data_IF_401334407245
#
_entry.id   IF_401334407245
#
_cell.length_a   1.000
_cell.length_b   1.000
_cell.length_c   1.000
_cell.angle_alpha   90.00
_cell.angle_beta   90.00
_cell.angle_gamma   90.00
#
_symmetry.space_group_name_H-M   'P 1'
#
loop_
_entity.id
_entity.type
_entity.pdbx_description
1 polymer ?
#
# COMPACT_ATOMS: atom_id res chain seq x y z
N UNK A 1 -6.84 -1.89 23.83
CA UNK A 1 -5.81 -2.02 22.13
C UNK A 1 -4.20 -2.45 23.02
N UNK A 2 -3.60 -1.91 23.83
CA UNK A 2 -2.35 -1.57 24.33
C UNK A 2 -2.29 -3.17 25.72
N UNK A 3 -2.98 -3.24 26.20
CA UNK A 3 -3.08 -4.32 26.91
C UNK A 3 -2.76 -5.50 25.92
N UNK A 4 -3.11 -5.78 25.06
CA UNK A 4 -3.02 -6.93 24.14
C UNK A 4 -2.29 -6.35 23.54
N UNK A 5 -1.74 -6.28 23.53
CA UNK A 5 0.05 -5.41 22.52
C UNK A 5 1.05 -5.98 23.14
N UNK A 6 0.67 -5.53 24.45
CA UNK A 6 1.92 -5.72 25.61
C UNK A 6 1.63 -7.65 25.50
N UNK A 7 0.72 -8.32 25.87
CA UNK A 7 0.52 -9.73 25.91
C UNK A 7 1.71 -10.23 24.36
N UNK A 8 0.91 -9.53 23.36
CA UNK A 8 1.60 -10.16 22.25
C UNK A 8 2.85 -9.49 21.71
N UNK A 9 3.65 -8.84 22.82
CA UNK A 9 5.00 -8.70 22.33
C UNK A 9 6.04 -9.17 23.77
N UNK A 10 5.04 -9.58 24.92
CA UNK A 10 5.75 -10.39 26.44
C UNK A 10 6.13 -9.13 26.36
N UNK A 11 5.53 -7.91 26.99
CA UNK A 11 5.95 -6.76 27.83
C UNK A 11 5.30 -6.94 29.14
N UNK A 12 6.17 -6.50 30.31
CA UNK A 12 5.13 -6.00 31.38
C UNK A 12 3.87 -5.37 31.23
N UNK A 13 3.25 -5.22 32.30
CA UNK A 13 1.87 -4.50 32.55
C UNK A 13 2.03 -2.83 32.51
N UNK A 14 3.58 -2.62 33.32
CA UNK A 14 4.01 -1.22 32.94
C UNK A 14 4.56 -0.50 32.39
N UNK A 15 4.68 -1.18 31.38
CA UNK A 15 5.64 -1.39 29.93
C UNK A 15 4.68 0.24 29.58
N UNK A 16 5.27 1.28 28.87
CA UNK A 16 4.30 2.68 28.65
C UNK A 16 3.45 2.33 27.30
N UNK A 17 1.97 2.93 27.50
CA UNK A 17 1.35 2.19 26.43
C UNK A 17 1.47 2.86 24.93
N UNK A 18 1.90 3.89 25.01
CA UNK A 18 2.32 4.81 23.96
C UNK A 18 3.96 4.05 23.15
N UNK A 19 4.25 4.23 23.93
CA UNK A 19 6.02 2.95 23.01
C UNK A 19 5.28 1.40 22.59
N UNK A 20 4.65 0.99 23.68
CA UNK A 20 3.85 0.03 23.14
C UNK A 20 3.36 -0.18 21.85
N UNK A 21 2.39 0.65 21.48
CA UNK A 21 2.25 0.91 20.49
C UNK A 21 2.70 1.22 19.11
N UNK A 22 3.96 2.03 19.28
CA UNK A 22 4.66 2.74 18.33
C UNK A 22 5.85 1.24 18.09
N UNK A 23 6.13 0.62 18.97
CA UNK A 23 7.08 -0.85 18.69
C UNK A 23 6.33 -2.07 18.35
N UNK A 24 4.67 -2.27 18.12
CA UNK A 24 3.74 -3.00 17.70
C UNK A 24 3.46 -2.88 16.83
N UNK A 25 4.58 -1.26 15.91
CA UNK A 25 3.69 -1.19 14.55
C UNK A 25 2.18 -0.89 14.34
N UNK A 26 1.32 -0.14 15.73
CA UNK A 26 0.54 -0.36 15.70
C UNK A 26 -0.01 1.69 15.34
N UNK A 27 -1.56 1.45 14.85
CA UNK A 27 -1.57 3.17 15.16
C UNK A 27 -2.33 3.21 16.71
N UNK A 28 -2.37 4.82 17.55
CA UNK A 28 -3.03 4.46 18.57
C UNK A 28 -4.56 4.60 18.44
N UNK A 29 -5.20 4.71 19.17
CA UNK A 29 -6.95 4.51 19.52
C UNK A 29 -7.56 5.78 18.79
N UNK A 30 -6.94 6.78 19.31
CA UNK A 30 -7.59 7.96 18.33
C UNK A 30 -7.28 7.92 16.93
N UNK A 31 -6.22 7.40 16.44
CA UNK A 31 -6.06 7.45 14.89
C UNK A 31 -7.39 6.42 14.39
N UNK A 32 -7.21 5.79 15.21
CA UNK A 32 -8.60 4.44 15.13
C UNK A 32 -10.47 5.12 14.52
N UNK A 33 -10.03 5.55 15.60
CA UNK A 33 -11.60 6.20 15.88
C UNK A 33 -11.63 7.39 14.65
N UNK A 34 -10.77 8.16 14.01
CA UNK A 34 -10.53 9.31 13.46
C UNK A 34 -10.82 8.95 11.52
N UNK A 35 -9.88 7.41 11.75
CA UNK A 35 -9.95 6.82 10.21
C UNK A 35 -11.21 6.18 9.92
N UNK A 36 -12.10 5.38 11.12
CA UNK A 36 -12.89 4.93 10.80
C UNK A 36 -14.03 5.57 10.56
N UNK A 37 -14.57 7.22 11.31
CA UNK A 37 -15.16 7.73 11.12
C UNK A 37 -15.44 8.59 9.64
N UNK A 38 -14.35 8.25 9.12
CA UNK A 38 -13.64 9.01 7.77
C UNK A 38 -14.54 7.57 7.08
N UNK A 39 -13.96 6.23 7.34
CA UNK A 39 -14.11 5.08 6.19
C UNK A 39 -15.90 5.06 6.29
N UNK A 40 -16.57 5.88 7.45
CA UNK A 40 -18.16 5.90 7.56
C UNK A 40 -18.51 6.65 6.58
N UNK A 41 -17.95 8.09 6.37
CA UNK A 41 -18.23 8.91 5.99
C UNK A 41 -18.34 8.44 4.12
N UNK A 42 -17.11 8.05 4.06
CA UNK A 42 -16.55 7.87 2.42
C UNK A 42 -17.26 6.70 1.74
N UNK A 43 -17.67 5.63 2.90
CA UNK A 43 -18.83 4.87 2.53
C UNK A 43 -19.79 5.26 1.98
N UNK A 44 -20.08 6.14 2.75
CA UNK A 44 -21.98 6.78 2.22
C UNK A 44 -22.09 7.77 1.10
N UNK A 45 -20.64 8.69 1.16
CA UNK A 45 -20.35 9.71 0.21
C UNK A 45 -20.36 8.68 -1.20
N UNK A 46 -19.69 8.01 -0.98
CA UNK A 46 -19.16 7.37 -2.67
C UNK A 46 -19.90 6.32 -2.86
N UNK A 47 -20.98 5.80 -2.04
CA UNK A 47 -21.64 4.27 -2.54
C UNK A 47 -23.26 4.48 -2.36
N UNK A 48 -23.68 5.33 -1.25
CA UNK A 48 -25.21 5.85 -1.25
C UNK A 48 -24.97 7.38 -0.28
N UNK A 49 -25.57 7.96 -1.67
CA UNK A 49 -25.61 9.36 -1.24
C UNK A 49 -26.28 9.83 -0.46
N UNK A 50 -27.58 9.21 -1.00
CA UNK A 50 -29.25 9.20 -0.21
C UNK A 50 -29.15 9.08 1.47
N UNK A 51 -28.15 8.22 1.31
CA UNK A 51 -28.13 7.92 3.35
C UNK A 51 -28.01 9.02 3.96
N UNK A 52 -28.52 9.03 5.35
CA UNK A 52 -28.18 10.36 6.35
C UNK A 52 -27.30 10.25 6.52
N UNK A 53 -26.02 9.58 6.82
CA UNK A 53 -25.04 9.29 7.02
C UNK A 53 -23.85 10.42 6.36
N UNK A 54 -24.13 10.49 5.09
CA UNK A 54 -23.37 11.58 4.14
C UNK A 54 -23.62 12.67 4.12
N UNK A 55 -25.04 12.85 4.82
CA UNK A 55 -25.62 14.02 4.80
C UNK A 55 -25.28 14.58 6.65
N UNK A 56 -24.66 14.03 7.29
CA UNK A 56 -24.51 14.43 8.92
C UNK A 56 -23.92 15.30 8.88
N UNK A 57 -22.69 15.67 8.31
CA UNK A 57 -22.14 16.56 8.41
C UNK A 57 -22.69 18.14 7.98
N UNK A 58 -23.53 17.93 7.52
CA UNK A 58 -24.37 19.24 6.79
C UNK A 58 -25.75 19.34 7.91
N UNK A 59 -26.33 18.28 8.44
CA UNK A 59 -27.38 18.22 9.29
C UNK A 59 -27.44 18.09 10.63
N UNK A 60 -26.02 18.09 11.39
CA UNK A 60 -25.57 18.27 12.70
C UNK A 60 -23.95 18.46 12.93
N UNK A 61 -23.59 20.22 12.33
CA UNK A 61 -22.24 19.83 12.32
C UNK A 61 -21.46 19.85 13.55
N UNK A 62 -22.01 19.83 14.86
CA UNK A 62 -21.61 20.40 16.21
C UNK A 62 -21.13 18.71 16.63
N UNK A 63 -21.75 17.79 15.97
CA UNK A 63 -21.35 16.21 16.50
C UNK A 63 -19.57 15.96 16.40
N UNK A 64 -19.40 14.84 17.51
CA UNK A 64 -17.37 14.63 17.28
C UNK A 64 -17.30 13.95 15.56
N UNK A 65 -18.52 13.31 14.92
CA UNK A 65 -17.98 12.54 13.69
C UNK A 65 -18.13 13.81 12.52
N UNK A 66 -18.96 14.72 12.75
CA UNK A 66 -18.93 16.02 11.99
C UNK A 66 -17.93 16.82 11.79
N UNK A 67 -16.95 17.13 13.23
CA UNK A 67 -15.65 17.61 13.70
C UNK A 67 -14.87 17.07 12.53
N UNK A 68 -14.78 15.69 12.97
CA UNK A 68 -13.37 14.81 12.42
C UNK A 68 -14.01 14.73 10.97
N UNK A 69 -14.81 15.29 10.54
CA UNK A 69 -14.83 14.88 9.08
C UNK A 69 -14.34 16.50 8.34
N UNK A 70 -14.93 17.53 9.28
CA UNK A 70 -14.50 19.05 8.82
C UNK A 70 -12.97 19.05 8.82
N UNK A 71 -12.56 18.74 9.56
CA UNK A 71 -11.15 18.36 10.61
C UNK A 71 -10.09 18.20 8.98
N UNK A 72 -10.82 17.10 8.42
CA UNK A 72 -10.30 15.99 7.51
C UNK A 72 -10.42 16.06 6.06
N UNK A 73 -11.47 17.68 5.86
CA UNK A 73 -12.32 18.02 4.52
C UNK A 73 -11.08 17.96 3.19
N UNK A 74 -10.21 17.99 3.51
CA UNK A 74 -9.20 18.39 2.64
C UNK A 74 -8.28 17.09 1.89
N UNK A 75 -8.27 16.09 2.80
CA UNK A 75 -8.32 14.90 2.25
C UNK A 75 -8.93 13.89 2.00
N UNK A 76 -10.25 14.74 1.99
CA UNK A 76 -11.67 13.69 1.46
C UNK A 76 -11.36 13.67 0.04
N UNK A 77 -11.65 12.86 -1.08
CA UNK A 77 -11.59 12.88 -1.94
C UNK A 77 -12.72 13.78 -2.73
N UNK A 78 -12.49 14.52 -3.97
CA UNK A 78 -13.33 15.42 -4.89
C UNK A 78 -13.15 14.90 -6.14
N UNK A 79 -14.65 15.14 -6.80
CA UNK A 79 -14.65 14.98 -8.32
C UNK A 79 -14.37 13.93 -9.07
N UNK A 80 -15.04 12.93 -7.54
CA UNK A 80 -14.63 11.16 -8.51
C UNK A 80 -16.46 11.33 -8.84
N UNK A 81 -17.23 10.15 -9.57
CA UNK A 81 -18.44 10.31 -9.89
C UNK A 81 -18.86 9.19 -8.52
N UNK A 82 -20.21 9.05 -8.12
CA UNK A 82 -20.79 9.04 -7.04
C UNK A 82 -21.69 7.54 -8.29
N UNK A 83 -21.99 6.27 -7.29
CA UNK A 83 -22.47 5.11 -8.13
C UNK A 83 -23.72 5.40 -8.05
N UNK A 84 -24.26 5.60 -9.78
CA UNK A 84 -25.64 5.34 -10.15
C UNK A 84 -25.83 4.10 -10.32
N UNK A 85 -26.98 3.68 -9.70
CA UNK A 85 -27.75 2.81 -10.53
C UNK A 85 -27.68 2.02 -11.28
N UNK A 86 -27.17 1.06 -12.02
CA UNK A 86 -27.58 0.91 -13.34
C UNK A 86 -29.20 1.20 -13.92
N UNK A 87 -29.96 1.94 -14.94
CA UNK A 87 -30.94 1.98 -15.58
C UNK A 87 -31.71 0.13 -15.81
N UNK A 88 -30.82 -0.59 -16.52
CA UNK A 88 -30.66 -1.90 -16.82
C UNK A 88 -30.04 -2.95 -15.82
N UNK A 89 -30.64 -3.80 -15.47
CA UNK A 89 -30.14 -5.07 -15.60
C UNK A 89 -28.70 -5.92 -15.62
N UNK A 90 -27.55 -5.84 -15.20
CA UNK A 90 -26.29 -6.44 -15.80
C UNK A 90 -26.26 -7.81 -16.51
N UNK A 91 -28.02 -8.35 -16.29
CA UNK A 91 -27.73 -9.98 -17.28
C UNK A 91 -28.56 -9.47 -18.49
N UNK A 92 -29.44 -8.20 -18.50
CA UNK A 92 -30.28 -8.10 -19.35
C UNK A 92 -29.12 -7.15 -20.89
N UNK A 93 -27.95 -7.03 -20.24
CA UNK A 93 -26.93 -6.38 -21.03
C UNK A 93 -26.50 -7.20 -22.09
N UNK A 94 -26.19 -6.93 -23.41
CA UNK A 94 -25.15 -7.53 -24.84
C UNK A 94 -24.28 -8.35 -24.25
N UNK A 95 -23.76 -9.86 -24.02
CA UNK A 95 -22.46 -10.31 -23.62
C UNK A 95 -21.40 -9.17 -24.50
N UNK A 96 -20.39 -9.59 -23.60
CA UNK A 96 -19.07 -9.13 -23.87
C UNK A 96 -18.36 -9.83 -24.33
N UNK A 97 -17.71 -9.99 -25.32
CA UNK A 97 -16.48 -10.78 -25.46
C UNK A 97 -14.92 -10.06 -25.71
N UNK A 98 -14.34 -11.37 -24.49
CA UNK A 98 -12.72 -10.49 -24.08
C UNK A 98 -12.28 -11.86 -24.30
N UNK A 99 -11.05 -11.96 -24.79
CA UNK A 99 -9.67 -13.44 -25.15
C UNK A 99 -8.78 -12.66 -24.09
N UNK A 100 -8.44 -13.70 -23.39
CA UNK A 100 -7.45 -13.43 -22.30
C UNK A 100 -5.79 -14.13 -23.18
N UNK A 101 -6.01 -14.38 -23.98
CA UNK A 101 -5.08 -15.59 -24.54
C UNK A 101 -4.97 -15.31 -25.66
N UNK A 102 -3.02 -15.22 -26.70
CA UNK A 102 -2.93 -15.58 -27.49
C UNK A 102 -2.60 -16.82 -27.90
N UNK A 103 -2.78 -17.52 -28.88
CA UNK A 103 -2.65 -18.88 -29.45
C UNK A 103 -0.62 -18.57 -29.06
N UNK A 104 -0.24 -19.94 -28.85
CA UNK A 104 1.46 -20.08 -29.04
C UNK A 104 2.01 -19.51 -27.29
N UNK A 105 1.17 -18.35 -26.47
CA UNK A 105 2.17 -17.23 -25.77
C UNK A 105 0.87 -18.43 -24.40
N UNK A 106 2.29 -19.01 -23.94
CA UNK A 106 1.60 -19.81 -22.28
C UNK A 106 2.41 -19.46 -20.95
N UNK A 107 3.68 -18.66 -21.32
CA UNK A 107 4.23 -17.58 -20.14
C UNK A 107 4.87 -16.69 -20.84
N UNK A 108 4.70 -15.49 -20.37
CA UNK A 108 5.89 -14.05 -21.20
C UNK A 108 7.34 -14.74 -20.83
N UNK A 109 7.58 -16.00 -19.44
CA UNK A 109 8.96 -15.46 -19.09
C UNK A 109 9.61 -16.59 -20.02
N UNK A 110 8.66 -17.24 -20.92
CA UNK A 110 9.36 -18.46 -21.66
C UNK A 110 9.79 -18.16 -23.20
N UNK A 111 9.60 -16.81 -23.36
CA UNK A 111 9.91 -16.43 -24.89
C UNK A 111 10.43 -14.98 -24.89
N UNK A 112 11.08 -14.96 -25.47
CA UNK A 112 11.72 -13.76 -26.00
C UNK A 112 11.15 -12.69 -26.16
N UNK A 113 10.99 -10.99 -26.10
CA UNK A 113 10.46 -10.10 -26.54
C UNK A 113 10.35 -10.15 -28.06
N UNK A 114 10.77 -10.50 -28.79
CA UNK A 114 10.56 -10.56 -30.34
C UNK A 114 9.82 -12.05 -31.01
N UNK A 115 9.69 -12.76 -29.87
CA UNK A 115 8.91 -14.06 -30.37
C UNK A 115 7.66 -13.88 -30.02
N UNK A 116 7.70 -12.55 -28.91
CA UNK A 116 6.13 -12.47 -28.04
C UNK A 116 5.62 -11.56 -29.14
N UNK A 117 6.55 -10.48 -29.77
CA UNK A 117 5.96 -9.77 -30.37
C UNK A 117 5.74 -10.01 -31.93
N UNK A 118 6.19 -10.94 -32.11
CA UNK A 118 5.95 -11.67 -33.61
C UNK A 118 4.74 -12.50 -33.55
N UNK A 119 4.55 -13.43 -32.79
CA UNK A 119 3.35 -14.39 -32.07
C UNK A 119 2.29 -13.52 -32.28
N UNK A 120 2.26 -12.23 -31.67
CA UNK A 120 1.16 -11.03 -31.22
C UNK A 120 0.28 -10.69 -32.75
N UNK A 121 1.73 -10.30 -33.70
CA UNK A 121 1.28 -9.43 -34.82
C UNK A 121 0.92 -10.32 -35.21
N UNK A 122 1.33 -11.53 -35.52
CA UNK A 122 0.76 -12.70 -36.26
C UNK A 122 -0.88 -12.92 -36.33
N UNK A 123 -0.96 -12.93 -35.40
CA UNK A 123 -2.28 -13.24 -34.41
C UNK A 123 -3.46 -11.67 -34.85
N UNK A 124 -2.69 -10.83 -34.53
CA UNK A 124 -3.57 -9.40 -34.81
C UNK A 124 -4.00 -8.99 -36.17
N UNK A 125 -3.06 -9.86 -37.39
CA UNK A 125 -3.35 -9.71 -38.95
C UNK A 125 -4.24 -10.95 -38.90
N UNK A 126 -3.73 -12.08 -38.52
CA UNK A 126 -4.61 -13.28 -39.12
C UNK A 126 -6.27 -13.06 -38.17
N UNK A 127 -6.51 -12.74 -37.21
CA UNK A 127 -8.04 -12.23 -36.82
C UNK A 127 -8.63 -10.73 -36.85
N UNK A 128 -7.86 -10.11 -36.48
CA UNK A 128 -8.34 -8.40 -36.54
C UNK A 128 -7.67 -7.18 -37.22
N UNK A 129 -7.28 -7.97 -38.46
CA UNK A 129 -6.99 -7.33 -39.95
C UNK A 129 -8.07 -6.37 -40.37
N UNK A 130 -9.68 -6.85 -40.52
CA UNK A 130 -10.46 -6.21 -40.98
C UNK A 130 -10.90 -5.65 -39.87
N UNK A 131 -10.74 -5.19 -38.66
CA UNK A 131 -11.32 -4.24 -37.46
C UNK A 131 -10.39 -3.00 -37.20
N UNK A 132 -11.14 -1.93 -36.94
CA UNK A 132 -10.39 -0.87 -36.28
C UNK A 132 -9.22 -1.19 -34.98
N UNK A 133 -8.10 -0.29 -34.95
CA UNK A 133 -7.31 -1.00 -33.72
C UNK A 133 -7.23 -0.37 -32.89
N UNK A 134 -7.68 -0.40 -31.19
CA UNK A 134 -7.82 0.16 -30.24
C UNK A 134 -7.00 0.04 -29.51
N UNK A 135 -5.40 0.85 -28.77
CA UNK A 135 -4.81 0.30 -27.85
C UNK A 135 -5.09 1.07 -26.51
N UNK A 136 -5.27 0.73 -25.67
CA UNK A 136 -5.73 1.08 -24.18
C UNK A 136 -4.30 1.05 -22.82
N UNK A 137 -3.66 1.73 -22.20
CA UNK A 137 -3.18 1.64 -21.18
C UNK A 137 -3.34 2.37 -19.39
N UNK A 138 -2.93 1.81 -19.17
CA UNK A 138 -3.49 2.97 -17.28
C UNK A 138 -2.48 2.58 -16.79
N UNK A 139 -1.70 3.91 -16.51
CA UNK A 139 -0.36 3.90 -15.53
C UNK A 139 -0.73 4.67 -14.21
N UNK A 140 0.38 4.18 -12.97
CA UNK A 140 0.02 4.54 -12.15
C UNK A 140 1.22 4.80 -11.31
N UNK A 141 1.65 6.37 -10.51
CA UNK A 141 2.56 6.68 -10.00
C UNK A 141 2.07 6.35 -8.58
N UNK A 142 3.39 7.17 -7.25
CA UNK A 142 3.08 7.10 -6.03
C UNK A 142 2.10 7.95 -5.50
N UNK A 143 1.29 8.97 -6.58
CA UNK A 143 0.78 10.39 -6.06
C UNK A 143 -0.65 10.11 -7.05
N UNK A 144 -0.25 9.60 -8.16
CA UNK A 144 -1.08 9.94 -9.51
C UNK A 144 -1.69 8.57 -9.93
N UNK A 145 -2.53 8.54 -10.55
CA UNK A 145 -2.89 7.14 -11.91
C UNK A 145 -3.50 7.77 -13.39
N UNK A 146 -3.49 7.56 -14.10
CA UNK A 146 -3.87 8.23 -15.49
C UNK A 146 -3.59 6.88 -16.60
N UNK A 147 -4.69 7.11 -17.86
CA UNK A 147 -4.99 6.47 -18.72
C UNK A 147 -4.78 6.83 -20.03
N UNK A 148 -4.86 6.14 -21.33
CA UNK A 148 -4.57 6.31 -22.28
C UNK A 148 -5.41 5.29 -23.56
N UNK A 149 -5.73 6.18 -24.56
CA UNK A 149 -6.20 5.77 -25.64
C UNK A 149 -5.67 6.39 -27.06
N UNK A 150 -5.53 5.09 -27.43
CA UNK A 150 -4.69 5.21 -29.41
C UNK A 150 -5.70 4.57 -30.33
N UNK A 151 -5.92 5.47 -30.92
CA UNK A 151 -6.33 4.28 -32.53
C UNK A 151 -5.34 5.55 -33.55
N UNK A 152 -4.80 4.12 -33.95
CA UNK A 152 -3.40 4.94 -35.27
C UNK A 152 -4.37 4.94 -36.61
N UNK A 153 -5.55 4.28 -36.73
CA UNK A 153 -6.13 4.81 -37.87
C UNK A 153 -6.71 5.95 -38.34
N UNK A 154 -7.05 6.65 -37.04
CA UNK A 154 -7.96 7.89 -36.94
C UNK A 154 -6.82 9.01 -36.18
N UNK A 155 -5.60 8.83 -36.15
CA UNK A 155 -4.80 9.73 -35.64
C UNK A 155 -5.23 10.27 -33.96
N UNK A 156 -6.05 9.14 -33.35
CA UNK A 156 -6.66 9.69 -31.92
C UNK A 156 -5.40 9.30 -31.18
N UNK A 157 -5.27 10.26 -30.27
CA UNK A 157 -4.45 9.90 -28.65
C UNK A 157 -5.29 10.91 -27.91
N UNK A 158 -5.59 10.07 -27.06
CA UNK A 158 -6.18 10.56 -25.78
C UNK A 158 -5.82 10.25 -24.84
N UNK A 159 -5.56 10.77 -23.73
CA UNK A 159 -5.02 11.05 -22.49
C UNK A 159 -5.44 11.67 -21.32
N UNK A 160 -5.28 10.83 -20.10
CA UNK A 160 -6.17 12.13 -19.15
C UNK A 160 -5.57 11.52 -17.84
N UNK A 161 -5.82 11.96 -16.47
CA UNK A 161 -5.21 11.82 -15.72
C UNK A 161 -6.56 11.55 -14.49
N UNK A 162 -6.89 10.08 -13.51
CA UNK A 162 -7.68 9.97 -12.82
C UNK A 162 -8.51 11.26 -11.82
N UNK A 163 -9.55 11.26 -11.46
CA UNK A 163 -9.76 12.35 -10.66
C UNK A 163 -8.97 11.74 -9.14
N UNK A 164 -8.67 10.44 -9.04
CA UNK A 164 -7.78 10.48 -7.87
C UNK A 164 -7.16 9.36 -7.81
N UNK A 165 -5.96 9.17 -7.05
CA UNK A 165 -5.42 8.09 -7.05
C UNK A 165 -5.53 6.66 -6.78
N UNK A 166 -5.74 5.80 -7.69
CA UNK A 166 -6.14 4.68 -7.60
C UNK A 166 -5.47 3.61 -7.91
N UNK A 167 -6.12 2.45 -8.17
CA UNK A 167 -5.18 0.94 -8.78
C UNK A 167 -4.55 0.79 -10.05
N UNK A 168 -4.02 0.43 -10.41
CA UNK A 168 -3.50 -0.08 -11.95
C UNK A 168 -4.44 -0.58 -12.61
N UNK A 169 -5.40 -1.82 -11.72
CA UNK A 169 -6.10 -2.51 -12.92
C UNK A 169 -7.29 -1.04 -12.98
N UNK A 170 -8.00 -0.50 -12.17
CA UNK A 170 -8.62 0.61 -12.44
C UNK A 170 -8.50 1.61 -13.28
N UNK A 171 -7.39 2.03 -13.23
CA UNK A 171 -6.73 3.18 -14.56
C UNK A 171 -6.61 2.08 -15.77
N UNK A 172 -7.00 1.12 -15.94
CA UNK A 172 -6.92 0.69 -17.39
C UNK A 172 -8.15 0.18 -17.64
N UNK A 173 -8.89 0.03 -16.72
CA UNK A 173 -10.60 0.01 -16.36
C UNK A 173 -10.92 1.42 -17.28
N UNK A 174 -10.59 2.82 -16.91
CA UNK A 174 -10.88 3.98 -16.92
C UNK A 174 -10.34 3.82 -18.49
N UNK A 175 -9.40 3.58 -18.75
CA UNK A 175 -8.97 3.59 -20.43
C UNK A 175 -9.78 3.00 -21.47
N UNK A 176 -10.10 1.80 -21.07
CA UNK A 176 -11.06 1.02 -21.70
C UNK A 176 -12.27 1.65 -21.81
N UNK A 177 -12.89 2.14 -20.31
CA UNK A 177 -13.96 3.10 -20.51
C UNK A 177 -13.99 4.34 -21.82
N UNK A 178 -12.81 4.82 -21.51
CA UNK A 178 -12.63 6.00 -22.47
C UNK A 178 -12.60 5.42 -24.06
N UNK A 179 -12.13 4.59 -24.33
CA UNK A 179 -11.80 4.17 -25.34
C UNK A 179 -13.57 3.26 -25.95
N UNK A 180 -14.34 3.05 -25.19
CA UNK A 180 -15.84 2.79 -25.57
C UNK A 180 -16.31 4.00 -25.88
N UNK A 181 -16.99 5.47 -24.97
CA UNK A 181 -16.56 6.49 -25.11
C UNK A 181 -16.53 6.83 -26.64
N UNK A 182 -15.29 6.69 -26.95
CA UNK A 182 -15.12 7.54 -28.13
C UNK A 182 -15.35 6.48 -29.54
N UNK A 183 -15.42 5.37 -29.36
CA UNK A 183 -15.95 4.33 -30.41
C UNK A 183 -17.64 4.71 -30.39
N UNK A 184 -18.79 5.07 -29.18
CA UNK A 184 -20.12 5.38 -29.35
C UNK A 184 -20.05 7.12 -30.40
N UNK A 185 -18.69 7.31 -30.18
CA UNK A 185 -19.08 8.61 -31.00
C UNK A 185 -18.90 8.50 -32.66
N UNK A 186 -18.22 7.81 -33.02
CA UNK A 186 -18.18 7.73 -34.41
C UNK A 186 -19.25 6.15 -35.64
N UNK A 187 -18.84 6.21 -36.50
CA UNK A 187 -20.20 5.24 -37.48
C UNK A 187 -19.91 4.52 -36.64
N UNK A 188 -20.68 3.13 -37.14
CA UNK A 188 -20.78 1.61 -37.20
C UNK A 188 -19.88 0.83 -37.83
N UNK A 189 -18.76 0.21 -36.83
CA UNK A 189 -17.67 0.03 -37.25
C UNK A 189 -17.32 -1.52 -36.52
N UNK A 190 -16.26 -2.26 -37.09
CA UNK A 190 -15.85 -3.29 -36.53
C UNK A 190 -15.00 -2.69 -35.51
N UNK A 191 -14.45 -3.21 -34.15
CA UNK A 191 -13.61 -2.65 -33.17
C UNK A 191 -12.54 -3.86 -32.58
N UNK A 192 -11.48 -3.38 -32.35
CA UNK A 192 -10.57 -4.62 -31.54
C UNK A 192 -9.93 -3.64 -30.43
N UNK A 193 -10.85 -3.76 -29.35
CA UNK A 193 -9.68 -2.96 -28.05
C UNK A 193 -8.53 -4.26 -27.58
N UNK A 194 -7.43 -3.29 -27.51
CA UNK A 194 -6.39 -4.08 -27.06
C UNK A 194 -5.72 -3.40 -25.61
N UNK A 195 -5.35 -4.71 -24.94
CA UNK A 195 -5.05 -3.89 -23.49
C UNK A 195 -3.95 -5.11 -22.90
N UNK A 196 -2.82 -4.47 -22.33
CA UNK A 196 -1.99 -5.70 -21.80
C UNK A 196 -2.72 -5.87 -20.21
N UNK A 197 -3.32 -5.59 -19.76
CA UNK A 197 -4.30 -5.85 -18.32
C UNK A 197 -4.95 -6.83 -18.40
N UNK A 198 -4.73 -8.15 -18.36
CA UNK A 198 -5.93 -9.21 -17.86
C UNK A 198 -6.48 -9.44 -17.09
N UNK A 199 -6.11 -8.59 -15.67
CA UNK A 199 -6.52 -8.24 -14.78
C UNK A 199 -8.04 -7.70 -15.05
N UNK A 200 -8.20 -6.20 -15.56
CA UNK A 200 -9.30 -5.92 -16.34
C UNK A 200 -9.80 -6.04 -16.99
N UNK A 201 -9.43 -7.05 -17.68
CA UNK A 201 -10.58 -8.03 -19.08
C UNK A 201 -11.12 -9.21 -17.81
N UNK A 202 -10.24 -9.96 -16.95
CA UNK A 202 -10.91 -10.36 -15.72
C UNK A 202 -12.38 -10.11 -15.32
N UNK A 203 -12.28 -8.32 -14.68
CA UNK A 203 -13.36 -8.21 -14.49
C UNK A 203 -14.90 -7.71 -15.52
N UNK A 204 -14.22 -7.54 -16.67
CA UNK A 204 -15.32 -7.29 -17.44
C UNK A 204 -16.10 -8.24 -18.01
N UNK A 205 -15.54 -9.49 -18.06
CA UNK A 205 -15.91 -11.01 -17.91
C UNK A 205 -16.86 -11.58 -16.83
N UNK A 206 -16.44 -11.45 -15.66
CA UNK A 206 -17.08 -11.71 -14.53
C UNK A 206 -18.14 -10.41 -14.00
N UNK A 207 -18.56 -9.89 -14.35
CA UNK A 207 -19.84 -8.84 -13.94
C UNK A 207 -20.44 -8.72 -12.71
N UNK A 208 -20.74 -10.13 -12.25
CA UNK A 208 -21.37 -10.29 -10.92
C UNK A 208 -20.29 -10.74 -9.75
N UNK A 209 -18.67 -10.83 -9.77
CA UNK A 209 -18.17 -10.80 -8.58
C UNK A 209 -17.83 -9.85 -8.05
N UNK A 210 -17.94 -9.53 -6.68
CA UNK A 210 -18.03 -8.69 -6.10
C UNK A 210 -16.44 -8.36 -5.87
N UNK A 211 -16.27 -6.94 -5.98
CA UNK A 211 -14.68 -6.57 -6.14
C UNK A 211 -14.61 -5.12 -5.98
N UNK A 212 -13.69 -4.56 -5.93
CA UNK A 212 -13.26 -3.05 -5.84
C UNK A 212 -13.66 -2.32 -7.27
N UNK A 213 -13.98 -3.10 -7.78
CA UNK A 213 -14.15 -2.42 -9.64
C UNK A 213 -15.51 -2.55 -10.36
N UNK A 214 -16.64 -3.13 -9.32
CA UNK A 214 -17.77 -3.20 -10.05
C UNK A 214 -18.63 -1.89 -10.22
N UNK A 215 -18.54 -0.55 -10.16
CA UNK A 215 -18.93 0.16 -10.89
C UNK A 215 -18.65 1.09 -11.82
N UNK A 216 -17.65 0.44 -11.85
CA UNK A 216 -16.67 0.98 -13.10
C UNK A 216 -16.45 -0.18 -14.49
N UNK A 217 -16.49 -1.24 -14.02
CA UNK A 217 -17.09 -2.52 -14.99
C UNK A 217 -18.83 -2.34 -15.02
N UNK A 218 -19.50 -1.55 -14.37
CA UNK A 218 -20.80 -1.61 -14.91
C UNK A 218 -20.93 -0.74 -16.14
N UNK A 219 -20.22 0.25 -15.50
CA UNK A 219 -20.32 1.39 -16.51
C UNK A 219 -19.45 1.33 -17.50
N UNK A 220 -18.78 0.28 -17.77
CA UNK A 220 -18.50 -0.25 -19.61
C UNK A 220 -19.30 -0.97 -19.79
N UNK A 221 -19.77 -1.70 -19.36
CA UNK A 221 -20.87 -3.02 -19.99
C UNK A 221 -21.59 -2.09 -20.17
N UNK A 222 -22.71 -0.99 -19.65
CA UNK A 222 -23.69 -0.01 -20.23
C UNK A 222 -22.97 0.54 -21.89
N UNK A 223 -22.24 0.95 -21.64
CA UNK A 223 -21.64 2.02 -22.68
C UNK A 223 -21.40 0.74 -24.13
N UNK A 224 -20.63 -0.41 -23.73
CA UNK A 224 -20.58 -1.49 -24.65
C UNK A 224 -22.17 -2.03 -25.22
N UNK A 225 -22.92 -2.46 -24.18
CA UNK A 225 -24.30 -2.54 -24.69
C UNK A 225 -25.08 -0.98 -25.45
N UNK A 226 -25.07 -0.20 -25.10
CA UNK A 226 -25.60 0.95 -25.97
C UNK A 226 -24.36 1.24 -27.52
N UNK A 227 -23.01 0.96 -27.27
CA UNK A 227 -22.55 0.61 -28.84
C UNK A 227 -22.94 -0.01 -29.76
N UNK A 228 -23.39 -1.77 -28.68
CA UNK A 228 -23.67 -2.70 -29.82
C UNK A 228 -25.15 -2.47 -30.26
N UNK A 229 -25.98 -1.68 -29.38
CA UNK A 229 -27.55 -0.96 -29.64
C UNK A 229 -27.26 -0.64 -31.37
N UNK A 230 -26.46 0.53 -31.29
CA UNK A 230 -26.07 1.22 -32.31
C UNK A 230 -25.25 0.90 -32.87
N UNK A 231 -24.85 -0.76 -33.59
CA UNK A 231 -24.55 -1.49 -34.57
C UNK A 231 -22.66 -1.45 -34.28
N UNK A 232 -22.21 -1.16 -33.49
CA UNK A 232 -20.95 -1.58 -33.53
C UNK A 232 -20.65 -2.88 -33.17
N UNK A 233 -19.85 -3.52 -33.91
CA UNK A 233 -18.60 -4.71 -33.30
C UNK A 233 -17.95 -5.07 -32.48
N UNK A 234 -17.92 -5.10 -31.31
CA UNK A 234 -16.57 -4.56 -30.73
C UNK A 234 -16.20 -6.25 -29.91
N UNK A 235 -14.82 -6.02 -29.89
CA UNK A 235 -13.96 -7.04 -29.42
C UNK A 235 -12.70 -7.08 -28.27
N UNK A 236 -12.70 -7.56 -27.41
CA UNK A 236 -11.46 -7.00 -26.55
C UNK A 236 -10.64 -8.10 -26.25
N UNK A 237 -9.39 -7.63 -26.51
CA UNK A 237 -8.38 -8.89 -27.17
C UNK A 237 -7.05 -8.28 -25.89
N UNK A 238 -6.51 -9.13 -25.06
CA UNK A 238 -5.46 -9.16 -24.14
C UNK A 238 -4.27 -9.52 -25.45
N UNK A 239 -2.87 -8.47 -25.37
CA UNK A 239 -2.09 -8.67 -25.68
C UNK A 239 -0.54 -8.55 -24.28
N UNK A 240 0.56 -9.03 -24.75
CA UNK A 240 2.05 -8.93 -23.94
C UNK A 240 1.97 -7.65 -24.21
N UNK A 241 2.47 -7.01 -22.65
CA UNK A 241 2.81 -5.38 -22.44
C UNK A 241 4.10 -5.48 -22.72
N UNK A 242 4.73 -4.69 -23.38
CA UNK A 242 6.38 -3.81 -23.19
C UNK A 242 6.89 -5.13 -24.15
N UNK A 243 6.65 -5.52 -25.47
CA UNK A 243 7.18 -6.43 -26.57
C UNK A 243 7.07 -6.07 -28.08
N UNK A 244 7.12 -4.05 -27.75
CA UNK A 244 7.48 -4.03 -28.95
C UNK A 244 6.64 -3.72 -30.19
N UNK A 245 5.38 -3.54 -29.39
CA UNK A 245 3.51 -3.57 -30.16
C UNK A 245 3.25 -2.21 -30.21
N UNK A 246 3.42 -1.33 -31.48
CA UNK A 246 3.81 0.20 -31.65
C UNK A 246 2.42 0.73 -30.86
N UNK A 247 1.70 0.25 -30.95
CA UNK A 247 0.07 0.77 -30.23
C UNK A 247 0.39 0.62 -29.40
N UNK A 248 0.49 -0.15 -28.52
CA UNK A 248 0.79 -0.62 -26.85
C UNK A 248 1.56 0.30 -26.10
N UNK A 249 2.73 0.50 -27.01
CA UNK A 249 3.82 1.25 -26.30
C UNK A 249 3.85 2.57 -27.13
N UNK A 250 2.66 3.25 -27.68
CA UNK A 250 2.59 4.39 -27.40
C UNK A 250 1.46 4.85 -26.61
N UNK A 251 0.30 4.11 -26.00
CA UNK A 251 -0.50 4.20 -24.89
C UNK A 251 0.52 4.04 -23.94
N UNK A 252 0.84 2.85 -23.51
CA UNK A 252 1.85 3.09 -22.28
C UNK A 252 3.31 4.63 -22.01
N UNK A 253 3.13 4.89 -23.39
CA UNK A 253 4.44 6.21 -23.29
C UNK A 253 2.92 7.52 -23.21
N UNK A 254 1.47 7.65 -23.79
CA UNK A 254 0.93 8.65 -23.13
C UNK A 254 -0.05 8.64 -22.03
N UNK A 255 0.07 7.12 -21.59
CA UNK A 255 -0.34 6.88 -20.24
C UNK A 255 0.57 7.59 -19.20
N UNK A 256 1.87 7.23 -19.05
CA UNK A 256 2.60 7.98 -18.29
C UNK A 256 2.87 9.79 -18.45
N UNK A 257 3.04 10.05 -19.95
CA UNK A 257 3.14 11.35 -19.95
C UNK A 257 1.65 12.61 -19.39
N UNK A 258 0.52 11.35 -19.31
CA UNK A 258 -0.32 12.19 -18.87
C UNK A 258 -0.80 13.12 -17.58
N UNK A 259 0.19 12.16 -16.50
CA UNK A 259 0.31 12.57 -15.20
C UNK A 259 0.40 13.87 -15.39
N UNK A 260 1.07 14.59 -15.87
CA UNK A 260 1.27 16.43 -15.99
C UNK A 260 -0.08 17.43 -16.71
N UNK A 261 -0.75 16.39 -17.17
CA UNK A 261 -1.92 16.91 -17.75
C UNK A 261 -2.97 17.69 -16.70
N UNK A 262 -3.63 18.61 -16.97
CA UNK A 262 -4.82 19.18 -16.26
C UNK A 262 -6.22 18.31 -16.55
N UNK A 263 -6.11 18.06 -17.47
CA UNK A 263 -7.52 17.18 -18.36
C UNK A 263 -7.95 15.55 -17.07
N UNK A 264 -8.59 15.53 -16.25
CA UNK A 264 -9.14 15.25 -15.26
C UNK A 264 -10.61 14.48 -15.37
N UNK A 265 -10.38 12.91 -15.49
CA UNK A 265 -11.44 12.02 -15.85
C UNK A 265 -12.08 11.52 -14.67
N UNK A 266 -13.35 11.95 -14.37
CA UNK A 266 -13.84 11.81 -12.85
C UNK A 266 -14.21 9.77 -13.08
N UNK A 267 -13.41 8.96 -12.63
CA UNK A 267 -14.35 7.47 -12.03
C UNK A 267 -14.58 7.24 -10.90
N UNK A 268 -15.46 6.32 -10.53
CA UNK A 268 -15.77 5.65 -9.20
C UNK A 268 -14.79 5.56 -8.34
N UNK A 269 -15.47 6.19 -6.64
CA UNK A 269 -14.52 5.92 -5.86
C UNK A 269 -14.66 4.68 -5.04
N UNK A 270 -13.41 3.50 -5.62
CA UNK A 270 -13.62 2.18 -4.97
C UNK A 270 -13.27 2.03 -3.37
N UNK A 271 -13.50 1.08 -2.55
CA UNK A 271 -13.45 0.71 -1.47
C UNK A 271 -11.67 0.42 -1.25
N UNK A 272 -11.12 0.09 -1.96
CA UNK A 272 -9.72 0.03 -2.67
C UNK A 272 -8.93 1.30 -2.34
N UNK A 273 -9.44 2.34 -2.86
CA UNK A 273 -8.93 3.39 -2.63
C UNK A 273 -9.64 4.15 -1.64
N UNK A 274 -10.26 4.07 -1.01
CA UNK A 274 -10.77 4.98 0.21
C UNK A 274 -9.71 3.82 1.40
N UNK A 275 -9.26 2.71 1.06
CA UNK A 275 -9.02 2.34 2.10
C UNK A 275 -7.14 2.22 2.27
N UNK A 276 -6.50 2.70 0.98
CA UNK A 276 -5.39 2.90 0.77
C UNK A 276 -4.89 4.37 1.12
N UNK A 277 -5.94 5.15 0.35
CA UNK A 277 -6.06 6.64 1.24
C UNK A 277 -6.14 7.11 2.80
N UNK A 278 -7.11 6.16 3.18
CA UNK A 278 -7.08 6.08 5.22
C UNK A 278 -6.13 5.82 5.62
N UNK A 279 -5.29 4.41 4.87
CA UNK A 279 -3.94 4.08 5.22
C UNK A 279 -3.09 4.83 5.66
N UNK A 280 -2.50 5.97 4.25
CA UNK A 280 -2.04 7.04 3.91
C UNK A 280 -2.47 7.93 5.34
N UNK A 281 -3.30 8.17 5.66
CA UNK A 281 -3.81 9.30 6.74
C UNK A 281 -3.24 8.48 8.00
N UNK A 282 -3.58 7.75 7.98
CA UNK A 282 -3.70 6.90 9.34
C UNK A 282 -1.95 6.94 9.76
N UNK A 283 -1.07 6.49 9.08
CA UNK A 283 0.25 6.91 8.82
C UNK A 283 0.73 8.25 9.24
N UNK A 284 0.14 8.96 8.40
CA UNK A 284 0.72 10.48 8.90
C UNK A 284 0.13 11.18 9.98
N UNK A 285 -1.10 10.75 10.53
CA UNK A 285 -1.47 11.12 11.76
C UNK A 285 -0.55 10.73 12.81
N UNK A 286 -0.40 9.61 12.93
CA UNK A 286 0.58 8.47 13.78
C UNK A 286 2.42 9.24 13.87
N UNK A 287 2.09 9.64 12.74
CA UNK A 287 3.49 10.15 12.92
C UNK A 287 3.77 11.61 12.92
N UNK A 288 2.62 12.24 13.00
CA UNK A 288 2.41 13.31 13.70
C UNK A 288 2.67 13.89 14.97
N UNK A 289 1.10 12.46 15.52
CA UNK A 289 1.51 12.64 17.17
C UNK A 289 2.87 11.83 17.62
N UNK A 290 3.53 11.32 16.72
CA UNK A 290 5.08 10.86 17.45
C UNK A 290 5.69 11.82 17.43
N UNK A 291 5.86 12.94 16.49
CA UNK A 291 6.55 13.78 16.72
C UNK A 291 6.17 15.33 17.28
N UNK A 292 5.15 15.25 17.79
CA UNK A 292 4.48 16.12 19.14
C UNK A 292 5.10 15.97 19.80
N UNK A 293 5.89 16.67 21.12
CA UNK A 293 5.94 17.53 22.43
C UNK A 293 4.73 16.39 23.55
N UNK A 294 4.05 16.14 22.70
CA UNK A 294 3.15 15.56 23.99
C UNK A 294 3.06 13.91 24.30
N UNK A 295 4.19 13.29 23.17
CA UNK A 295 4.88 12.18 23.17
C UNK A 295 5.80 11.45 23.87
N UNK A 296 5.41 10.78 25.25
CA UNK A 296 6.31 10.69 26.64
C UNK A 296 7.46 9.86 26.34
N UNK A 297 7.87 9.02 25.69
CA UNK A 297 9.06 8.32 25.17
C UNK A 297 10.41 8.47 24.19
N UNK A 298 10.93 9.46 25.48
CA UNK A 298 12.37 9.92 24.67
C UNK A 298 13.10 8.80 24.42
N UNK A 299 13.18 7.36 24.84
CA UNK A 299 14.07 6.61 24.52
C UNK A 299 13.59 6.38 23.60
N UNK A 300 12.70 5.69 23.01
CA UNK A 300 12.03 5.20 21.70
C UNK A 300 12.42 5.94 20.38
N UNK A 301 12.15 6.93 21.02
CA UNK A 301 12.18 8.53 20.46
C UNK A 301 14.02 8.55 19.79
N UNK A 302 14.69 8.43 20.93
CA UNK A 302 16.02 8.56 20.32
C UNK A 302 16.80 7.15 19.83
N UNK A 303 16.32 6.42 19.60
CA UNK A 303 16.48 5.08 19.08
C UNK A 303 15.32 5.41 18.05
N UNK A 304 14.87 5.10 17.39
CA UNK A 304 13.98 5.03 16.04
C UNK A 304 13.10 6.61 15.71
N UNK A 305 13.70 7.78 15.73
CA UNK A 305 12.99 8.98 15.47
C UNK A 305 12.17 8.93 14.47
N UNK A 306 12.45 7.93 13.12
CA UNK A 306 11.31 8.25 11.75
C UNK A 306 10.58 6.75 12.37
N UNK A 307 9.90 6.17 13.27
CA UNK A 307 9.13 5.08 13.39
C UNK A 307 9.29 4.12 12.56
N UNK A 308 10.65 3.54 12.19
CA UNK A 308 10.99 2.30 11.17
C UNK A 308 11.61 1.20 12.09
N UNK A 309 10.51 1.07 13.20
CA UNK A 309 10.65 -0.12 13.81
C UNK A 309 10.29 -1.29 13.18
N UNK A 310 11.27 -2.09 12.54
CA UNK A 310 10.87 -3.39 12.44
C UNK A 310 11.49 -5.03 13.12
N UNK A 311 10.34 -5.51 13.72
CA UNK A 311 10.97 -7.12 13.97
C UNK A 311 10.70 -8.01 12.72
N UNK A 312 12.16 -8.24 13.03
CA UNK A 312 12.63 -8.88 11.41
C UNK A 312 12.04 -10.49 11.59
N UNK A 313 11.58 -10.77 10.22
CA UNK A 313 11.34 -12.21 10.03
C UNK A 313 11.99 -13.44 10.51
N UNK A 314 11.57 -14.57 10.91
CA UNK A 314 12.25 -15.76 11.24
C UNK A 314 12.63 -15.54 12.49
N UNK A 315 12.96 -14.83 13.56
CA UNK A 315 13.57 -14.84 14.87
C UNK A 315 12.42 -15.83 15.64
N UNK A 316 13.30 -16.40 16.82
CA UNK A 316 12.92 -17.08 17.60
C UNK A 316 12.12 -16.02 18.42
N UNK A 317 10.39 -16.20 19.20
CA UNK A 317 9.52 -15.80 19.78
C UNK A 317 10.17 -14.93 20.92
N UNK A 318 11.09 -15.69 21.64
CA UNK A 318 11.94 -15.22 22.76
C UNK A 318 12.82 -14.38 22.75
N UNK A 319 13.54 -14.40 21.52
CA UNK A 319 14.68 -13.15 21.09
C UNK A 319 13.56 -11.67 20.35
N UNK A 320 12.25 -11.92 19.88
CA UNK A 320 11.48 -10.77 19.50
C UNK A 320 10.96 -10.39 20.69
N UNK A 321 10.43 -11.15 21.79
CA UNK A 321 10.24 -10.11 22.97
C UNK A 321 11.47 -9.74 23.91
N UNK A 322 12.40 -10.40 23.90
CA UNK A 322 13.94 -9.58 24.44
C UNK A 322 13.96 -8.46 23.96
N UNK A 323 14.12 -8.52 22.63
CA UNK A 323 14.17 -7.23 21.45
C UNK A 323 13.46 -6.11 21.66
N UNK A 324 11.76 -6.16 22.08
CA UNK A 324 11.10 -5.37 22.47
C UNK A 324 11.23 -4.68 23.71
N UNK A 325 11.42 -5.64 24.36
CA UNK A 325 11.77 -4.92 26.06
C UNK A 325 13.13 -3.93 25.97
N UNK A 326 14.32 -4.45 25.12
CA UNK A 326 15.48 -3.65 25.30
C UNK A 326 15.33 -2.46 25.09
N UNK A 327 14.36 -2.22 23.87
CA UNK A 327 13.55 -0.86 23.22
C UNK A 327 13.19 -0.08 23.98
N UNK A 328 12.05 -1.01 24.64
CA UNK A 328 11.42 -0.26 25.60
C UNK A 328 11.65 0.56 26.90
N UNK A 329 13.42 -0.28 27.01
CA UNK A 329 13.97 0.16 27.94
C UNK A 329 13.44 -1.27 29.99
N UNK A 330 12.40 -1.93 29.28
CA UNK A 330 11.65 -2.60 30.12
C UNK A 330 12.20 -4.29 30.25
N UNK A 331 13.24 -4.16 29.74
CA UNK A 331 14.38 -5.54 29.75
C UNK A 331 14.77 -5.58 31.48
N UNK A 332 14.65 -7.39 31.74
CA UNK A 332 14.73 -7.13 33.54
C UNK A 332 16.08 -7.17 34.20
N UNK A 333 16.54 -6.02 33.85
CA UNK A 333 17.93 -5.53 34.44
C UNK A 333 17.93 -5.56 36.12
N UNK A 334 18.77 -5.61 36.55
CA UNK A 334 19.18 -5.19 38.27
C UNK A 334 18.10 -3.75 38.13
N UNK A 335 18.72 -2.85 37.14
CA UNK A 335 18.04 -1.74 37.60
C UNK A 335 16.85 -1.30 37.56
N UNK A 336 15.96 -2.37 36.17
CA UNK A 336 14.84 -2.19 35.83
C UNK A 336 14.17 -3.11 36.90
N UNK A 337 14.58 -4.27 37.40
CA UNK A 337 13.93 -4.88 38.38
C UNK A 337 14.00 -3.99 39.88
N UNK A 338 14.65 -3.58 40.10
CA UNK A 338 14.21 -2.91 41.44
C UNK A 338 13.70 -1.51 41.32
N UNK A 339 13.81 -0.76 39.63
CA UNK A 339 12.38 0.41 39.56
C UNK A 339 11.03 -0.39 39.82
N UNK A 340 10.85 -1.87 39.53
CA UNK A 340 9.36 -2.12 39.92
C UNK A 340 9.50 -3.01 41.10
N UNK A 341 10.50 -3.05 41.64
CA UNK A 341 10.39 -3.95 42.76
C UNK A 341 10.46 -5.38 43.47
N UNK A 342 10.50 -5.64 42.28
CA UNK A 342 11.39 -7.00 42.41
C UNK A 342 12.92 -7.56 42.31
N UNK A 343 13.83 -6.47 42.63
CA UNK A 343 14.77 -6.80 43.05
C UNK A 343 15.30 -5.65 44.44
N UNK A 344 16.14 -6.31 45.23
CA UNK A 344 16.77 -5.48 46.24
C UNK A 344 17.55 -4.27 46.01
N UNK A 345 18.34 -4.26 45.08
CA UNK A 345 19.39 -3.01 44.74
C UNK A 345 19.49 -2.75 43.17
N UNK A 346 19.83 -2.16 42.86
CA UNK A 346 20.04 -1.81 40.88
C UNK A 346 21.41 -2.40 40.52
N UNK A 347 21.95 -2.96 41.02
CA UNK A 347 23.67 -3.16 41.21
C UNK A 347 24.28 -4.16 40.28
N UNK A 348 24.88 -4.27 39.26
CA UNK A 348 25.22 -5.14 38.45
C UNK A 348 26.87 -5.98 39.47
N UNK A 349 26.17 -7.01 39.83
CA UNK A 349 27.24 -7.79 41.14
C UNK A 349 28.78 -8.27 40.44
N UNK A 350 28.99 -7.69 39.09
CA UNK A 350 30.35 -8.25 38.73
C UNK A 350 31.04 -6.48 38.77
N UNK A 351 30.61 -5.63 38.65
CA UNK A 351 31.38 -4.04 38.84
C UNK A 351 30.32 -3.02 39.89
N UNK A 352 29.42 -3.64 40.58
CA UNK A 352 29.08 -2.55 41.23
C UNK A 352 27.93 -1.15 40.87
N UNK A 353 28.60 -1.02 39.36
CA UNK A 353 27.87 -0.13 39.12
C UNK A 353 26.14 -0.34 38.36
N UNK A 354 25.30 0.59 38.83
CA UNK A 354 23.61 0.37 38.21
C UNK A 354 23.91 -0.57 36.86
N UNK A 355 22.98 -1.95 36.81
CA UNK A 355 22.86 -2.62 35.85
C UNK A 355 21.91 -2.38 34.98
N UNK A 356 22.42 -1.00 34.29
CA UNK A 356 21.19 -0.23 32.90
C UNK A 356 21.27 -1.35 31.83
N UNK A 357 20.78 -1.44 30.58
CA UNK A 357 20.47 -1.73 29.49
C UNK A 357 21.97 -1.46 28.85
N UNK A 358 22.15 0.11 28.74
CA UNK A 358 24.00 0.55 28.34
C UNK A 358 24.65 0.01 28.60
N UNK A 359 25.02 -0.02 30.01
CA UNK A 359 25.75 -0.97 30.81
C UNK A 359 25.94 -2.07 30.28
N UNK A 360 24.87 -2.78 30.21
CA UNK A 360 25.44 -4.02 30.55
C UNK A 360 25.84 -4.58 28.62
N UNK A 361 25.28 -3.65 27.54
CA UNK A 361 25.21 -3.56 25.76
C UNK A 361 26.85 -3.35 25.76
N UNK A 362 27.48 -2.38 26.50
CA UNK A 362 28.54 -1.07 26.23
C UNK A 362 29.54 -1.27 27.47
N UNK A 363 29.62 -0.92 28.49
CA UNK A 363 30.00 -0.98 29.42
C UNK A 363 30.92 -2.08 30.58
N UNK A 364 29.92 -3.07 31.03
CA UNK A 364 30.05 -3.93 31.56
C UNK A 364 31.40 -5.02 31.49
N UNK A 365 32.26 -4.79 32.52
CA UNK A 365 33.74 -6.10 32.18
C UNK A 365 32.95 -7.77 31.83
N UNK A 366 32.16 -8.00 32.74
CA UNK A 366 31.71 -9.59 32.63
C UNK A 366 31.69 -9.86 30.70
N UNK A 367 31.11 -8.39 30.16
CA UNK A 367 30.48 -8.88 28.97
C UNK A 367 32.03 -8.32 27.56
N UNK A 368 32.92 -8.02 28.09
CA UNK A 368 33.63 -7.63 26.90
C UNK A 368 34.06 -8.84 26.10
N UNK A 369 34.92 -9.89 26.65
CA UNK A 369 34.30 -10.80 25.25
C UNK A 369 33.36 -10.53 24.22
N UNK A 370 31.86 -11.09 24.53
CA UNK A 370 31.33 -11.24 23.05
C UNK A 370 30.87 -9.74 23.35
N UNK A 371 31.36 -8.73 23.75
CA UNK A 371 31.40 -7.07 23.29
C UNK A 371 31.73 -7.10 22.15
N UNK A 372 33.51 -7.61 22.56
CA UNK A 372 34.50 -7.18 21.16
C UNK A 372 34.06 -7.96 19.74
N UNK A 373 33.22 -8.54 19.82
CA UNK A 373 32.85 -9.55 18.61
C UNK A 373 31.75 -8.54 17.90
N UNK A 374 30.75 -8.21 19.20
CA UNK A 374 29.58 -7.36 18.71
C UNK A 374 30.33 -6.07 17.86
N UNK A 375 31.03 -5.71 18.59
CA UNK A 375 31.84 -3.84 18.22
C UNK A 375 32.35 -4.36 16.88
N UNK A 376 32.58 -5.44 16.57
CA UNK A 376 33.90 -5.87 15.48
C UNK A 376 32.94 -6.32 14.22
N UNK A 377 31.87 -6.74 14.82
CA UNK A 377 30.57 -6.77 13.17
C UNK A 377 30.11 -5.38 13.16
N UNK A 378 29.71 -4.96 14.18
CA UNK A 378 28.94 -3.40 13.86
C UNK A 378 30.26 -2.35 13.43
N UNK A 379 31.44 -2.32 13.60
CA UNK A 379 32.22 -1.66 12.82
C UNK A 379 32.65 -1.91 11.56
N UNK A 380 32.09 -3.04 10.58
CA UNK A 380 32.31 -3.62 9.55
C UNK A 380 30.75 -2.54 8.85
N UNK A 381 29.86 -1.90 9.78
CA UNK A 381 28.33 -1.18 9.18
C UNK A 381 28.62 0.32 9.22
N UNK A 382 29.57 0.60 10.59
CA UNK A 382 29.61 2.05 11.22
C UNK A 382 30.92 2.22 11.84
N UNK A 383 31.53 2.99 12.06
CA UNK A 383 32.56 3.23 12.82
C UNK A 383 32.11 4.38 13.86
N UNK A 384 31.17 4.53 14.46
CA UNK A 384 30.87 5.33 14.90
C UNK A 384 31.17 4.65 16.53
N UNK A 385 31.46 5.39 17.93
CA UNK A 385 31.55 4.81 19.29
C UNK A 385 30.83 3.57 19.61
N UNK A 386 30.54 2.61 20.16
CA UNK A 386 29.64 1.86 20.62
C UNK A 386 29.14 2.83 21.53
N UNK A 387 27.52 2.53 21.29
CA UNK A 387 26.29 3.05 22.34
C UNK A 387 25.30 2.21 21.88
N UNK A 388 24.30 2.65 23.39
CA UNK A 388 23.31 1.65 22.90
C UNK A 388 22.16 2.28 21.72
N UNK A 389 22.31 3.28 21.26
CA UNK A 389 21.93 4.10 19.97
C UNK A 389 22.90 3.19 18.73
N UNK A 390 23.59 2.54 18.79
CA UNK A 390 24.30 2.22 17.81
C UNK A 390 24.10 0.72 17.73
N UNK A 391 23.45 0.34 18.72
CA UNK A 391 22.98 -1.41 18.92
C UNK A 391 21.47 -1.37 18.79
N UNK A 392 20.92 -0.38 19.17
CA UNK A 392 19.72 -0.69 19.39
C UNK A 392 18.87 -0.10 18.09
N UNK A 393 19.49 0.87 17.58
CA UNK A 393 18.48 2.16 17.49
C UNK A 393 18.79 1.45 15.21
N UNK A 394 17.96 2.98 14.91
CA UNK A 394 17.53 2.84 13.51
C UNK A 394 19.11 2.26 12.21
N UNK A 395 19.30 1.75 11.61
CA UNK A 395 20.43 1.50 10.61
C UNK A 395 20.21 1.68 9.36
N UNK A 396 20.46 2.36 8.51
CA UNK A 396 20.06 2.92 6.77
C UNK A 396 19.21 1.79 6.22
N UNK A 397 19.98 0.90 6.11
CA UNK A 397 19.49 0.09 4.47
C UNK A 397 18.86 -1.37 5.49
N UNK A 398 18.37 -2.11 5.14
CA UNK A 398 17.34 -3.60 5.01
C UNK A 398 18.78 -4.58 5.61
N UNK A 399 19.41 -4.58 4.90
CA UNK A 399 21.00 -5.65 4.98
C UNK A 399 22.07 -5.39 5.90
N UNK A 400 22.24 -4.08 6.69
CA UNK A 400 22.97 -3.49 7.47
C UNK A 400 22.25 -3.62 8.73
N UNK A 401 20.84 -3.47 8.89
CA UNK A 401 19.78 -3.50 9.94
C UNK A 401 19.95 -5.29 10.53
N UNK A 402 19.66 -6.12 9.05
CA UNK A 402 19.83 -7.18 9.31
C UNK A 402 21.05 -7.76 9.96
N UNK A 403 22.22 -7.32 9.39
CA UNK A 403 23.24 -7.89 10.24
C UNK A 403 24.12 -7.50 11.25
N UNK A 404 23.36 -6.11 11.73
CA UNK A 404 23.56 -5.69 13.33
C UNK A 404 22.58 -6.08 14.05
N UNK A 405 21.94 -6.76 13.92
CA UNK A 405 20.48 -7.36 14.42
C UNK A 405 21.68 -8.89 14.92
N UNK A 406 21.63 -9.68 13.87
CA UNK A 406 22.22 -10.71 14.20
C UNK A 406 23.71 -11.17 14.96
N UNK A 407 24.37 -9.43 14.76
CA UNK A 407 25.74 -9.58 16.23
C UNK A 407 25.22 -9.49 17.25
N UNK A 408 23.75 -8.26 17.16
CA UNK A 408 23.45 -8.91 18.73
C UNK A 408 22.88 -9.57 19.31
N UNK A 409 21.97 -10.29 18.71
CA UNK A 409 21.42 -11.84 18.94
C UNK A 409 22.72 -12.83 19.72
N UNK A 410 23.45 -12.33 18.18
CA UNK A 410 25.04 -13.33 19.01
C UNK A 410 25.52 -13.00 19.96
N UNK A 411 25.50 -11.67 20.46
CA UNK A 411 26.18 -10.75 21.62
C UNK A 411 25.04 -11.78 23.24
N UNK A 412 23.90 -11.80 22.86
CA UNK A 412 22.85 -11.91 23.56
C UNK A 412 23.06 -13.39 24.12
N UNK A 413 23.09 -13.90 22.78
CA UNK A 413 23.29 -15.57 23.49
C UNK A 413 24.62 -16.27 23.87
N UNK A 414 25.71 -15.65 23.53
CA UNK A 414 27.03 -15.92 24.24
C UNK A 414 27.18 -15.37 25.31
N UNK A 415 26.81 -14.41 25.75
CA UNK A 415 26.58 -13.79 27.29
C UNK A 415 25.65 -14.10 28.25
N UNK A 416 24.95 -15.07 28.00
CA UNK A 416 23.45 -15.93 28.76
C UNK A 416 22.81 -15.12 28.95
N UNK A 417 22.66 -13.36 28.68
CA UNK A 417 21.74 -12.49 28.83
C UNK A 417 20.50 -12.93 28.25
N UNK A 418 20.20 -13.28 26.86
CA UNK A 418 18.94 -13.97 25.88
C UNK A 418 17.78 -14.65 27.25
N UNK A 419 18.64 -15.42 28.19
CA UNK A 419 17.72 -16.06 29.24
C UNK A 419 16.98 -15.54 30.74
N UNK A 420 18.09 -14.31 30.69
CA UNK A 420 18.06 -13.62 32.10
C UNK A 420 17.08 -12.34 31.83
N UNK A 421 17.30 -12.04 30.45
CA UNK A 421 16.19 -9.99 30.39
C UNK A 421 15.28 -10.79 29.56
#
# INVERSE_FOLDING_TARGET
QAQALRICLGLPKCASTAATVVVARDHPITTYLRVDALRVHLRHLARIPSHHLASLPVSRPDSEFSAIIAVHRAVLPSGFTPPARPSLPLWCLHPLEALLTIPGIKKKNHMSTLALQQATLMFLHEQHSGRLHVYTDGSVSSVSASGAVIIPAMSVNIRFKTSHFTTSTAAELAAIHAAVEVIIAEPSHAWSIFTDSKAALQCLISPFRHGPHEQLVADIRILHHHAVEQGHNITYQWIPGHCGINGNDLADKSARSARDDNQCRAIPFSRTDASARLQSLARELTRAQWNSSEFTNARVHSLHPDLQFRLPSGIPRAEETLLCRLWLGVAFTNAYSFRIGMANDPMCENCGCDETISHILCECPRFSGPRRELTAALDRLDRRPLSEQRVLGHWPGPSSARKALNALLRFLRTSGLRDRL
#
